data_IF_714386808812
#
_entry.id   IF_714386808812
#
_cell.length_a   1.000
_cell.length_b   1.000
_cell.length_c   1.000
_cell.angle_alpha   90.00
_cell.angle_beta   90.00
_cell.angle_gamma   90.00
#
_symmetry.space_group_name_H-M   'P 1'
#
loop_
_entity.id
_entity.type
_entity.pdbx_description
1 polymer ?
#
# COMPACT_ATOMS: atom_id res chain seq x y z
N UNK A 1 9.50 3.86 3.26
CA UNK A 1 8.31 2.90 2.82
C UNK A 1 8.97 2.79 1.39
N UNK A 2 10.45 2.74 1.13
CA UNK A 2 11.19 2.55 -0.11
C UNK A 2 10.70 0.75 -0.87
N UNK A 3 10.65 -0.01 0.33
CA UNK A 3 10.54 -1.44 0.12
C UNK A 3 9.43 -1.52 -0.37
N UNK A 4 8.76 -1.36 0.42
CA UNK A 4 6.79 -1.22 -0.02
C UNK A 4 6.48 -0.44 -1.07
N UNK A 5 7.06 0.35 -1.78
CA UNK A 5 6.57 0.76 -2.71
C UNK A 5 7.55 0.25 -3.86
N UNK A 6 8.51 -0.13 -4.10
CA UNK A 6 8.80 -1.40 -4.83
C UNK A 6 8.37 -2.53 -5.17
N UNK A 7 8.04 -3.16 -3.92
CA UNK A 7 6.72 -3.62 -4.14
C UNK A 7 5.44 -4.21 -4.51
N UNK A 8 5.01 -3.31 -4.65
CA UNK A 8 3.83 -2.68 -5.16
C UNK A 8 4.29 -2.84 -6.15
N UNK A 9 5.27 -1.74 -7.01
CA UNK A 9 5.76 -1.25 -8.32
C UNK A 9 6.00 -2.92 -9.28
N UNK A 10 6.41 -3.93 -8.44
CA UNK A 10 6.73 -5.13 -9.09
C UNK A 10 5.61 -6.36 -9.28
N UNK A 11 4.40 -5.71 -8.65
CA UNK A 11 3.05 -6.46 -9.04
C UNK A 11 2.06 -5.28 -10.15
N UNK A 12 2.81 -4.71 -10.54
CA UNK A 12 2.02 -3.72 -11.37
C UNK A 12 1.27 -2.36 -10.60
N UNK A 13 1.42 -1.83 -9.79
CA UNK A 13 0.97 -1.21 -8.79
C UNK A 13 -0.35 -0.90 -8.70
N UNK A 14 -0.91 0.11 -7.88
CA UNK A 14 -2.05 0.02 -6.93
C UNK A 14 -2.30 0.75 -5.79
N UNK A 15 -3.10 0.02 -5.58
CA UNK A 15 -3.71 0.17 -3.81
C UNK A 15 -3.34 -1.50 -3.42
N UNK A 16 -2.22 -1.88 -2.51
CA UNK A 16 -2.60 -2.75 -2.35
C UNK A 16 -1.66 -2.31 -0.74
N UNK A 17 -1.83 -3.74 0.47
CA UNK A 17 -1.14 -3.88 1.20
C UNK A 17 0.55 -4.46 1.23
N UNK A 18 1.10 -4.61 1.80
CA UNK A 18 2.71 -5.50 1.76
C UNK A 18 2.92 -5.74 3.47
N UNK A 19 3.07 -7.00 3.38
CA UNK A 19 3.81 -7.48 5.18
C UNK A 19 5.06 -7.86 4.41
N UNK A 20 5.60 -6.72 5.75
CA UNK A 20 7.01 -7.18 5.64
C UNK A 20 7.53 -7.78 6.85
N UNK A 21 8.31 -8.84 6.48
CA UNK A 21 9.14 -9.36 7.83
C UNK A 21 10.24 -8.93 8.22
N UNK A 22 11.01 -8.69 9.65
CA UNK A 22 12.23 -8.11 9.86
C UNK A 22 13.25 -9.31 9.44
N UNK A 23 14.48 -9.31 9.25
CA UNK A 23 15.43 -10.14 8.84
C UNK A 23 16.68 -9.96 9.81
N UNK A 24 17.84 -10.61 10.09
CA UNK A 24 18.93 -10.42 11.20
C UNK A 24 19.11 -9.02 9.98
N UNK A 25 19.35 -9.00 9.31
CA UNK A 25 20.43 -7.99 8.14
C UNK A 25 19.91 -6.80 7.53
N UNK A 26 17.87 -7.22 7.45
CA UNK A 26 16.64 -6.25 6.76
C UNK A 26 15.88 -6.66 6.89
N UNK A 27 14.58 -6.25 5.81
CA UNK A 27 13.56 -6.60 5.68
C UNK A 27 13.07 -7.65 4.27
N UNK A 28 12.57 -8.23 4.61
CA UNK A 28 11.76 -9.16 3.32
C UNK A 28 10.20 -8.83 3.31
N UNK A 29 10.01 -8.80 2.00
CA UNK A 29 8.53 -8.57 1.57
C UNK A 29 7.96 -9.88 1.90
N UNK A 30 7.37 -10.27 2.54
CA UNK A 30 6.25 -11.68 2.62
C UNK A 30 5.40 -12.08 1.64
N UNK A 31 4.09 -11.01 1.45
CA UNK A 31 2.97 -11.17 0.64
C UNK A 31 3.02 -9.60 0.62
N UNK A 32 2.16 -10.05 -0.90
CA UNK A 32 1.18 -8.38 -1.85
C UNK A 32 -0.22 -8.38 -1.20
N UNK A 33 -0.82 -7.94 -0.88
CA UNK A 33 -2.80 -8.24 -0.54
C UNK A 33 -3.34 -7.10 -1.47
N UNK A 34 -3.56 -7.71 -2.64
CA UNK A 34 -4.43 -6.64 -3.41
C UNK A 34 -5.77 -6.23 -3.44
N UNK A 35 -6.89 -6.98 -2.04
CA UNK A 35 -7.88 -6.83 -1.64
C UNK A 35 -7.52 -6.75 -0.15
N UNK A 36 -7.07 -5.68 0.80
CA UNK A 36 -6.62 -5.46 1.79
C UNK A 36 -7.64 -5.10 2.80
N UNK A 37 -7.42 -5.51 4.10
CA UNK A 37 -8.10 -5.13 4.93
C UNK A 37 -7.45 -4.02 5.96
N UNK A 38 -7.94 -2.85 6.47
CA UNK A 38 -7.51 -1.18 6.60
C UNK A 38 -8.14 -0.65 8.05
N UNK A 39 -9.41 -1.51 8.73
CA UNK A 39 -10.00 -1.15 9.58
C UNK A 39 -9.27 -0.70 11.13
N UNK A 40 -8.31 -2.25 11.40
CA UNK A 40 -7.73 -1.68 12.39
C UNK A 40 -6.59 -0.54 12.50
N UNK A 41 -6.09 -0.56 10.89
CA UNK A 41 -5.03 0.19 10.99
C UNK A 41 -5.59 1.81 11.01
N UNK A 42 -6.49 2.09 10.87
CA UNK A 42 -7.12 3.45 11.09
C UNK A 42 -6.72 4.55 12.54
N UNK A 43 -6.92 3.37 13.43
CA UNK A 43 -6.95 3.92 14.61
C UNK A 43 -5.34 4.01 15.09
N UNK A 44 -4.73 3.00 14.73
CA UNK A 44 -3.39 2.79 15.33
C UNK A 44 -2.40 3.68 14.64
N UNK A 45 -2.84 4.08 12.95
CA UNK A 45 -2.22 4.84 12.34
C UNK A 45 -2.64 6.91 12.00
N UNK A 46 -3.64 6.96 12.81
CA UNK A 46 -3.99 8.15 12.11
C UNK A 46 -4.67 8.38 10.66
N UNK A 47 -4.47 7.06 9.88
CA UNK A 47 -4.10 7.37 8.59
C UNK A 47 -5.83 7.61 8.39
N UNK A 48 -6.29 7.81 7.37
CA UNK A 48 -7.37 7.89 7.07
C UNK A 48 -7.11 7.61 5.55
N UNK A 49 -6.86 5.94 5.52
CA UNK A 49 -7.01 4.94 4.74
C UNK A 49 -8.07 5.16 3.38
N UNK A 50 -9.04 5.17 3.97
CA UNK A 50 -10.51 5.26 2.89
C UNK A 50 -10.40 6.44 2.45
N UNK A 51 -9.53 7.94 2.70
CA UNK A 51 -10.27 8.73 1.90
C UNK A 51 -8.80 8.61 0.93
N UNK A 52 -7.67 8.34 1.24
CA UNK A 52 -6.28 7.96 0.69
C UNK A 52 -6.62 7.43 -0.99
N UNK A 53 -7.56 6.04 -0.27
CA UNK A 53 -8.04 5.18 -1.30
C UNK A 53 -8.98 6.33 -2.51
N UNK A 54 -9.75 7.01 -2.15
CA UNK A 54 -11.07 7.57 -3.05
C UNK A 54 -9.86 8.42 -4.27
N UNK A 55 -9.15 9.41 -3.38
CA UNK A 55 -8.25 9.88 -3.95
C UNK A 55 -7.32 9.73 -5.04
N UNK A 56 -7.07 8.45 -4.02
CA UNK A 56 -6.08 8.03 -5.91
C UNK A 56 -6.84 7.26 -6.96
N UNK A 57 -8.24 6.98 -6.38
CA UNK A 57 -9.20 6.49 -8.05
C UNK A 57 -9.51 7.80 -8.40
N UNK A 58 -9.82 8.68 -8.26
CA UNK A 58 -10.40 10.29 -8.60
C UNK A 58 -8.98 10.52 -9.45
N UNK A 59 -8.13 10.67 -8.98
CA UNK A 59 -6.85 11.00 -9.57
C UNK A 59 -6.46 10.38 -10.97
N UNK A 60 -6.81 8.88 -10.45
CA UNK A 60 -6.57 7.94 -11.84
C UNK A 60 -7.53 8.32 -13.02
N UNK A 61 -8.94 8.21 -12.67
CA UNK A 61 -10.00 8.26 -13.70
C UNK A 61 -9.88 9.48 -14.27
N UNK A 62 -9.13 10.70 -13.65
CA UNK A 62 -8.99 12.02 -14.50
C UNK A 62 -7.37 11.85 -15.22
N UNK A 63 -6.87 10.76 -15.10
CA UNK A 63 -5.48 10.58 -15.78
C UNK A 63 -4.10 11.41 -14.88
N UNK A 64 -4.36 11.69 -13.98
CA UNK A 64 -3.34 12.64 -13.24
C UNK A 64 -2.47 11.67 -12.70
N UNK A 65 -2.44 10.40 -12.57
CA UNK A 65 -1.69 8.73 -12.06
C UNK A 65 -1.98 7.93 -13.49
N UNK A 66 -0.62 7.46 -13.76
CA UNK A 66 -0.35 6.37 -14.58
C UNK A 66 -0.34 5.03 -13.80
#
# INVERSE_FOLDING_TARGET
>A
NELSLKAAHAVGGGIVAIDIMEEKDGYLVNEVNHTMEFKNSISTTGVNIPRQMVEYVIAKAKGEII
#
